data_IF_490925896720
#
_entry.id   IF_490925896720
#
_cell.length_a   1.000
_cell.length_b   1.000
_cell.length_c   1.000
_cell.angle_alpha   90.00
_cell.angle_beta   90.00
_cell.angle_gamma   90.00
#
_symmetry.space_group_name_H-M   'P 1'
#
loop_
_entity.id
_entity.type
_entity.pdbx_description
1 polymer ?
#
# COMPACT_ATOMS: atom_id res chain seq x y z
N UNK A 1 26.87 10.59 0.77
CA UNK A 1 26.21 10.12 0.13
C UNK A 1 25.04 9.27 1.48
N UNK A 2 23.72 9.57 1.49
CA UNK A 2 22.42 9.67 2.29
C UNK A 2 22.03 7.82 2.26
N UNK A 3 22.72 7.14 3.72
CA UNK A 3 22.96 5.65 3.60
C UNK A 3 21.46 5.77 3.39
N UNK A 4 20.48 5.15 2.78
CA UNK A 4 19.00 4.57 3.13
C UNK A 4 18.93 3.91 4.56
N UNK A 5 20.20 3.07 4.90
CA UNK A 5 19.94 2.26 6.39
C UNK A 5 19.78 3.43 7.52
N UNK A 6 20.59 4.63 7.39
CA UNK A 6 20.06 5.68 8.55
C UNK A 6 18.64 5.85 8.64
N UNK A 7 17.88 6.85 7.35
CA UNK A 7 16.82 7.19 7.23
C UNK A 7 15.91 5.99 7.65
N UNK A 8 16.02 4.66 6.92
CA UNK A 8 15.37 3.66 7.60
C UNK A 8 15.65 2.99 9.04
N UNK A 9 16.60 3.32 9.77
CA UNK A 9 16.60 2.91 10.99
C UNK A 9 15.92 4.35 12.49
N UNK A 10 15.68 5.29 12.02
CA UNK A 10 14.62 5.84 12.56
C UNK A 10 12.76 6.00 12.91
N UNK A 11 12.91 5.26 11.56
CA UNK A 11 11.13 5.00 11.28
C UNK A 11 10.66 3.25 11.69
N UNK A 12 10.06 3.18 12.96
CA UNK A 12 9.52 1.83 13.46
C UNK A 12 9.45 1.02 12.11
N UNK A 13 9.82 -0.25 11.95
CA UNK A 13 9.91 -1.64 11.55
C UNK A 13 8.40 -1.50 10.43
N UNK A 14 7.87 -1.37 11.58
CA UNK A 14 6.14 -1.74 10.90
C UNK A 14 5.56 -0.85 10.25
N UNK A 15 6.09 0.91 10.43
CA UNK A 15 5.84 2.28 9.75
C UNK A 15 6.20 1.69 8.06
N UNK A 16 8.17 1.26 8.07
CA UNK A 16 8.61 1.37 7.01
C UNK A 16 8.16 -0.36 5.82
N UNK A 17 7.79 -1.16 6.33
CA UNK A 17 6.88 -2.08 5.34
C UNK A 17 5.69 -1.72 5.15
N UNK A 18 5.39 -1.04 5.78
CA UNK A 18 3.52 -0.21 5.13
C UNK A 18 3.89 0.52 4.01
N UNK A 19 5.31 1.87 4.63
CA UNK A 19 4.96 2.49 3.02
C UNK A 19 5.71 1.63 2.32
N UNK A 20 6.77 0.74 2.26
CA UNK A 20 7.39 -0.17 1.34
C UNK A 20 6.05 -0.83 0.09
N UNK A 21 5.13 -1.38 1.45
CA UNK A 21 4.47 -2.27 0.64
C UNK A 21 3.56 -1.01 -0.25
N UNK A 22 2.89 -0.26 0.74
CA UNK A 22 1.40 0.90 -0.40
C UNK A 22 2.42 1.52 -1.72
N UNK A 23 3.83 1.61 -1.52
CA UNK A 23 4.61 2.09 -2.50
C UNK A 23 4.73 1.12 -3.58
N UNK A 24 4.92 -0.37 -3.50
CA UNK A 24 4.72 -1.39 -4.23
C UNK A 24 3.21 -1.19 -4.86
N UNK A 25 2.07 -1.52 -4.38
CA UNK A 25 0.89 -1.54 -4.40
C UNK A 25 0.99 -0.67 -5.42
N UNK A 26 1.17 0.77 -5.16
CA UNK A 26 0.78 2.15 -6.18
C UNK A 26 1.51 1.62 -8.01
N UNK A 27 2.90 1.10 -7.82
CA UNK A 27 3.83 0.76 -8.95
C UNK A 27 2.65 -0.04 -9.55
N UNK A 28 2.35 -1.24 -9.25
CA UNK A 28 1.62 -2.33 -9.82
C UNK A 28 0.18 -1.63 -10.10
N UNK A 29 -0.55 -1.22 -9.84
CA UNK A 29 -1.38 -0.37 -10.17
C UNK A 29 -1.38 0.97 -11.32
N UNK A 30 -0.38 1.47 -10.98
CA UNK A 30 0.35 2.08 -12.52
C UNK A 30 0.17 1.50 -13.94
N UNK A 31 1.19 0.31 -13.74
CA UNK A 31 1.31 -0.62 -14.39
C UNK A 31 0.01 -1.18 -15.28
N UNK A 32 -1.04 -0.86 -14.82
CA UNK A 32 -2.48 -1.43 -14.72
C UNK A 32 -2.86 -3.53 -14.52
N UNK A 33 -1.52 -3.82 -13.64
CA UNK A 33 -1.57 -5.53 -13.50
C UNK A 33 -2.44 -5.96 -12.61
N UNK A 34 -2.36 -4.38 -11.60
CA UNK A 34 -3.68 -4.78 -10.84
C UNK A 34 -4.50 -3.93 -10.57
N UNK A 35 -6.07 -4.22 -11.77
CA UNK A 35 -6.90 -2.64 -11.71
C UNK A 35 -7.42 -2.30 -10.23
N UNK A 36 -8.02 -1.73 -10.16
CA UNK A 36 -8.70 -0.66 -8.73
C UNK A 36 -9.64 -0.94 -8.26
N UNK A 37 -10.29 -1.37 -9.72
CA UNK A 37 -11.74 -2.40 -9.72
C UNK A 37 -11.97 -3.51 -8.54
N UNK A 38 -10.93 -4.35 -8.89
CA UNK A 38 -10.14 -6.04 -8.35
C UNK A 38 -9.94 -5.66 -6.66
N UNK A 39 -9.78 -4.92 -6.34
CA UNK A 39 -9.84 -4.83 -5.14
C UNK A 39 -10.96 -3.93 -4.22
N UNK A 40 -11.86 -3.77 -4.61
CA UNK A 40 -13.33 -3.69 -4.67
C UNK A 40 -13.81 -4.97 -3.72
N UNK A 41 -13.92 -4.74 -2.28
CA UNK A 41 -14.15 -6.40 -1.26
C UNK A 41 -15.11 -6.78 -1.88
N UNK A 42 -15.42 -7.74 -2.77
CA UNK A 42 -16.64 -8.57 -2.71
C UNK A 42 -16.43 -9.80 -1.62
N UNK A 43 -16.94 -9.96 -0.54
CA UNK A 43 -16.76 -10.48 0.68
C UNK A 43 -17.70 -12.19 -0.01
N UNK A 44 -18.65 -11.99 -0.85
CA UNK A 44 -18.72 -13.60 -0.94
C UNK A 44 -17.58 -14.24 -2.08
N UNK A 45 -16.56 -13.60 -2.95
CA UNK A 45 -15.33 -13.83 -3.59
C UNK A 45 -14.18 -14.18 -2.56
N UNK A 46 -14.24 -13.81 -1.34
CA UNK A 46 -13.09 -13.83 -0.57
C UNK A 46 -13.30 -14.77 0.29
N UNK A 47 -14.88 -15.33 1.05
CA UNK A 47 -14.82 -16.38 1.81
C UNK A 47 -15.00 -17.53 1.06
N UNK A 48 -15.41 -17.89 -0.45
CA UNK A 48 -15.34 -18.88 -0.92
C UNK A 48 -14.43 -19.15 -1.49
N UNK A 49 -13.56 -18.31 -2.39
CA UNK A 49 -12.38 -18.59 -3.07
C UNK A 49 -10.97 -18.48 -2.95
N UNK A 50 -10.99 -18.31 -1.53
CA UNK A 50 -9.51 -17.86 -0.34
C UNK A 50 -9.12 -16.92 -0.85
N UNK A 51 -9.02 -15.98 -1.63
CA UNK A 51 -8.38 -14.94 -2.16
C UNK A 51 -7.98 -13.90 -0.85
N UNK A 52 -7.68 -13.99 0.47
CA UNK A 52 -6.89 -13.36 1.22
C UNK A 52 -6.15 -12.03 1.17
N UNK A 53 -5.60 -12.43 -0.08
CA UNK A 53 -4.55 -11.08 -0.59
C UNK A 53 -5.13 -10.22 -0.99
N UNK A 54 -6.55 -9.88 -1.16
CA UNK A 54 -7.28 -8.98 -1.43
C UNK A 54 -7.82 -7.71 0.21
N UNK A 55 -7.69 -8.37 0.98
CA UNK A 55 -7.62 -7.43 2.30
C UNK A 55 -6.37 -6.97 2.57
N UNK A 56 -5.30 -7.59 2.89
CA UNK A 56 -3.99 -7.10 3.12
C UNK A 56 -3.82 -5.82 1.66
N UNK A 57 -4.25 -5.94 0.53
CA UNK A 57 -3.97 -4.87 -0.11
C UNK A 57 -4.83 -3.51 -0.41
N UNK A 58 -5.95 -4.30 0.28
CA UNK A 58 -7.22 -3.04 0.43
C UNK A 58 -6.45 -2.35 1.51
N UNK A 59 -6.38 -2.80 2.42
CA UNK A 59 -5.72 -1.51 3.76
C UNK A 59 -4.78 -0.87 3.37
N UNK A 60 -3.58 -1.36 2.47
CA UNK A 60 -2.50 -0.93 1.89
C UNK A 60 -2.74 0.08 1.00
N UNK A 61 -3.88 0.24 -0.10
CA UNK A 61 -3.90 0.88 -1.37
C UNK A 61 -5.02 2.28 -0.76
N UNK A 62 -3.99 3.22 -0.83
CA UNK A 62 -4.34 4.50 -0.43
C UNK A 62 -5.34 4.70 -1.55
N UNK A 63 -5.73 4.62 -2.55
CA UNK A 63 -6.67 5.20 -3.71
C UNK A 63 -5.82 5.46 -4.77
N UNK A 64 -6.57 6.18 -5.80
CA UNK A 64 -6.22 6.42 -7.47
C UNK A 64 -4.94 6.96 -6.90
N UNK A 65 -4.20 7.16 -8.08
CA UNK A 65 -2.59 7.91 -8.39
C UNK A 65 -2.59 9.12 -7.96
N UNK A 66 -2.26 9.89 -7.05
CA UNK A 66 -2.66 11.55 -6.91
C UNK A 66 -2.09 11.73 -5.75
N UNK A 67 -2.79 13.41 -5.45
CA UNK A 67 -2.09 13.97 -4.12
C UNK A 67 -2.83 13.22 -3.24
N UNK A 68 -4.08 12.28 -2.71
CA UNK A 68 -4.25 11.59 -1.89
C UNK A 68 -3.29 11.31 -1.40
N UNK A 69 -2.82 10.09 -2.11
CA UNK A 69 -1.69 9.10 -1.82
C UNK A 69 -0.45 9.96 -1.64
N UNK A 70 -0.01 10.64 -1.33
CA UNK A 70 1.48 11.30 -0.92
C UNK A 70 0.78 12.67 0.16
N UNK A 71 -0.61 12.30 0.49
CA UNK A 71 -0.91 13.02 1.52
C UNK A 71 -0.98 11.82 2.77
N UNK A 72 -1.95 10.97 2.58
CA UNK A 72 -1.58 10.00 3.30
C UNK A 72 -0.14 9.19 3.70
N UNK A 73 0.46 9.48 2.92
CA UNK A 73 2.23 8.90 2.85
C UNK A 73 2.15 9.97 4.06
N UNK A 74 2.21 11.22 3.59
CA UNK A 74 2.64 12.24 4.81
C UNK A 74 2.20 12.70 5.81
N UNK A 75 1.04 12.08 6.43
CA UNK A 75 0.60 11.76 7.79
C UNK A 75 1.16 10.71 8.18
N UNK A 76 1.50 9.07 7.45
CA UNK A 76 2.04 8.32 8.16
C UNK A 76 3.21 8.30 8.39
N UNK A 77 4.11 8.97 7.69
CA UNK A 77 5.53 9.65 8.11
C UNK A 77 5.79 10.27 9.28
N UNK A 78 4.46 11.56 9.52
CA UNK A 78 4.78 12.59 10.55
C UNK A 78 4.23 12.38 11.42
N UNK A 79 3.09 11.44 11.70
CA UNK A 79 2.25 10.92 12.70
C UNK A 79 2.78 9.44 13.03
#
# INVERSE_FOLDING_TARGET
MVQLSDVLGNVPLITRLYLILSFALMVLCSLDIISPLSLYLNWNLVLREHQYWRLITCFLYFGSFGIHFFWDVYVLYVY
#
